data_IF_719368140712
#
_entry.id   IF_719368140712
#
_cell.length_a   1.000
_cell.length_b   1.000
_cell.length_c   1.000
_cell.angle_alpha   90.00
_cell.angle_beta   90.00
_cell.angle_gamma   90.00
#
_symmetry.space_group_name_H-M   'P 1'
#
loop_
_entity.id
_entity.type
_entity.pdbx_description
1 polymer ?
#
# COMPACT_ATOMS: atom_id res chain seq x y z
N UNK A 1 17.75 -2.88 7.30
CA UNK A 1 17.24 -3.84 7.50
C UNK A 1 16.99 -4.74 6.18
N UNK A 2 17.96 -6.03 5.73
CA UNK A 2 17.71 -6.51 3.91
C UNK A 2 16.76 -7.75 4.24
N UNK A 3 15.82 -7.87 3.45
CA UNK A 3 15.09 -9.13 3.33
C UNK A 3 15.05 -9.82 2.47
N UNK A 4 14.79 -10.67 2.56
CA UNK A 4 14.37 -11.93 1.16
C UNK A 4 13.19 -12.63 0.53
N UNK A 5 12.79 -11.52 -0.40
CA UNK A 5 11.77 -12.42 -1.03
C UNK A 5 11.67 -13.66 -1.96
N UNK A 6 11.05 -14.06 -1.29
CA UNK A 6 11.12 -16.07 -1.83
C UNK A 6 9.63 -16.52 -1.31
N UNK A 7 9.22 -17.26 -2.20
CA UNK A 7 8.01 -18.15 -2.20
C UNK A 7 8.24 -19.09 -0.54
N UNK A 8 7.76 -19.23 0.32
CA UNK A 8 7.84 -19.89 1.86
C UNK A 8 6.60 -20.79 2.13
N UNK A 9 6.75 -22.16 2.62
CA UNK A 9 5.50 -22.77 2.66
C UNK A 9 5.03 -21.86 3.86
N UNK A 10 5.34 -22.01 5.01
CA UNK A 10 5.06 -21.12 6.63
C UNK A 10 4.90 -19.60 5.91
N UNK A 11 4.15 -18.87 5.19
CA UNK A 11 4.51 -17.24 5.04
C UNK A 11 3.57 -16.61 6.03
N UNK A 12 4.00 -15.53 6.92
CA UNK A 12 3.54 -14.84 7.65
C UNK A 12 3.32 -13.74 6.98
N UNK A 13 3.70 -13.54 5.97
CA UNK A 13 3.41 -12.52 4.77
C UNK A 13 2.95 -12.44 3.58
N UNK A 14 2.00 -11.76 2.78
CA UNK A 14 1.22 -12.20 1.36
C UNK A 14 2.60 -12.04 0.38
N UNK A 15 3.20 -11.83 0.72
CA UNK A 15 4.73 -11.48 -0.42
C UNK A 15 5.63 -12.62 -0.65
N UNK A 16 5.64 -13.63 0.64
CA UNK A 16 6.09 -14.77 0.31
C UNK A 16 5.19 -16.24 -0.04
N UNK A 17 4.38 -15.66 -0.57
CA UNK A 17 3.17 -17.11 -1.28
C UNK A 17 2.84 -16.64 -3.20
N UNK A 18 3.06 -17.46 -3.60
CA UNK A 18 3.01 -17.46 -5.07
C UNK A 18 1.43 -17.00 -5.55
N UNK A 19 0.66 -15.81 -5.09
CA UNK A 19 -0.48 -15.30 -5.55
C UNK A 19 0.14 -13.78 -6.18
N UNK A 20 -0.89 -13.39 -7.01
CA UNK A 20 -1.01 -12.06 -7.26
C UNK A 20 -1.05 -10.83 -6.18
N UNK A 21 0.14 -10.29 -5.94
CA UNK A 21 -0.21 -9.09 -4.20
C UNK A 21 -0.61 -7.90 -5.30
N UNK A 22 -1.66 -7.29 -4.79
CA UNK A 22 -2.06 -6.60 -5.63
C UNK A 22 -1.77 -5.33 -5.13
N UNK A 23 -1.57 -4.23 -5.78
CA UNK A 23 -1.15 -2.98 -5.45
C UNK A 23 -1.45 -2.36 -4.13
N UNK A 24 0.16 -2.03 -3.65
CA UNK A 24 -0.14 -1.68 -2.04
C UNK A 24 0.96 -0.72 -1.73
N UNK A 25 0.92 -0.68 -0.96
CA UNK A 25 1.89 0.45 -0.15
C UNK A 25 2.40 -0.69 0.90
N UNK A 26 3.76 -0.32 1.10
CA UNK A 26 4.64 -1.08 2.35
C UNK A 26 4.53 -0.21 3.61
N UNK A 27 4.42 -1.30 4.85
CA UNK A 27 4.28 -0.58 5.81
C UNK A 27 3.28 0.43 6.76
N UNK A 28 1.55 0.21 5.85
CA UNK A 28 0.91 1.34 6.30
C UNK A 28 0.36 1.55 8.38
N UNK A 29 1.76 0.57 8.47
CA UNK A 29 0.82 0.27 10.45
C UNK A 29 1.99 1.22 10.88
N UNK A 30 3.15 1.90 9.79
CA UNK A 30 4.34 2.83 11.05
C UNK A 30 3.50 4.44 10.33
N UNK A 31 3.69 5.40 11.18
CA UNK A 31 3.58 6.85 10.78
C UNK A 31 4.36 7.29 9.93
N UNK A 32 5.54 6.96 10.50
CA UNK A 32 6.94 7.48 9.63
C UNK A 32 7.32 6.33 8.41
N UNK A 33 7.55 5.93 7.20
CA UNK A 33 7.88 4.98 6.73
C UNK A 33 8.68 5.40 5.86
N UNK A 34 9.73 4.27 5.57
CA UNK A 34 10.52 4.25 4.91
C UNK A 34 10.17 4.94 3.37
N UNK A 35 10.90 6.58 3.30
CA UNK A 35 10.99 7.45 2.31
C UNK A 35 10.80 6.53 1.02
N UNK A 36 11.60 5.81 0.86
CA UNK A 36 11.69 5.17 -0.44
C UNK A 36 12.10 3.46 -0.33
N UNK A 37 11.66 2.55 -0.93
CA UNK A 37 12.20 1.01 -1.09
C UNK A 37 12.98 0.61 -2.34
N UNK A 38 13.96 -0.26 -2.36
CA UNK A 38 14.61 -0.73 -3.00
C UNK A 38 14.51 -2.22 -3.32
N UNK A 39 14.23 -2.86 -4.62
CA UNK A 39 14.25 -3.79 -4.78
C UNK A 39 14.94 -4.52 -5.78
N UNK A 40 15.80 -5.54 -5.67
CA UNK A 40 17.07 -6.31 -6.71
C UNK A 40 16.37 -7.38 -6.86
N UNK A 41 15.92 -7.71 -8.05
CA UNK A 41 16.00 -8.87 -8.68
C UNK A 41 17.46 -10.03 -8.84
N UNK A 42 17.08 -11.00 -7.84
CA UNK A 42 18.28 -12.08 -7.73
C UNK A 42 17.96 -13.00 -9.11
N UNK A 43 16.69 -13.33 -8.24
CA UNK A 43 16.38 -14.68 -9.88
C UNK A 43 15.00 -14.54 -10.00
N UNK A 44 14.53 -14.75 -11.02
CA UNK A 44 13.35 -14.52 -11.74
C UNK A 44 12.99 -15.34 -12.02
N UNK A 45 11.46 -16.49 -12.41
CA UNK A 45 10.98 -17.30 -12.95
C UNK A 45 11.45 -17.51 -14.08
N UNK A 46 11.14 -18.35 -15.02
CA UNK A 46 11.70 -19.17 -16.13
C UNK A 46 9.71 -18.93 -16.82
N UNK A 47 8.98 -19.40 -16.02
CA UNK A 47 7.38 -19.43 -16.48
C UNK A 47 7.02 -18.37 -16.33
N UNK A 48 5.51 -18.01 -17.14
CA UNK A 48 4.85 -17.43 -17.00
C UNK A 48 4.11 -16.79 -15.38
N UNK A 49 4.37 -14.97 -15.22
CA UNK A 49 4.22 -15.18 -14.01
C UNK A 49 5.56 -13.79 -13.39
N UNK A 50 5.24 -13.04 -12.00
CA UNK A 50 6.14 -12.28 -11.23
C UNK A 50 6.30 -11.45 -12.27
N UNK A 51 5.49 -11.33 -13.11
CA UNK A 51 5.50 -9.87 -13.62
C UNK A 51 5.16 -8.70 -11.99
N UNK A 52 5.75 -7.47 -12.09
CA UNK A 52 5.36 -6.40 -11.43
C UNK A 52 4.59 -5.43 -12.02
N UNK A 53 4.03 -4.89 -10.88
CA UNK A 53 3.06 -3.69 -10.89
C UNK A 53 3.61 -2.39 -10.59
N UNK A 54 3.38 -1.55 -10.69
CA UNK A 54 3.97 -0.22 -10.43
C UNK A 54 2.88 0.99 -10.69
N UNK A 55 2.19 1.83 -10.01
CA UNK A 55 1.33 2.97 -10.42
C UNK A 55 1.90 4.28 -9.12
N UNK A 56 1.70 5.47 -9.92
CA UNK A 56 1.89 6.35 -9.23
C UNK A 56 0.61 6.80 -8.79
N UNK A 57 0.73 6.66 -7.40
CA UNK A 57 -0.56 6.33 -6.08
C UNK A 57 -0.59 8.28 -6.42
N UNK A 58 0.24 9.18 -6.21
CA UNK A 58 -0.36 10.78 -5.84
C UNK A 58 -1.01 10.95 -6.95
N UNK A 59 -0.08 10.65 -8.51
CA UNK A 59 -0.99 11.26 -9.27
C UNK A 59 -2.56 10.65 -9.66
N UNK A 60 -2.64 9.27 -9.40
CA UNK A 60 -4.07 8.84 -9.14
C UNK A 60 -5.14 9.69 -7.92
N UNK A 61 -4.22 9.86 -6.56
CA UNK A 61 -5.09 10.59 -5.56
C UNK A 61 -5.19 12.08 -6.40
N UNK A 62 -5.05 12.94 -7.01
CA UNK A 62 -5.01 14.31 -7.62
C UNK A 62 -6.05 14.02 -8.25
N UNK A 63 -6.13 13.05 -9.22
CA UNK A 63 -6.78 12.46 -10.24
C UNK A 63 -8.00 12.55 -10.06
N UNK A 64 -8.01 11.46 -8.44
CA UNK A 64 -9.58 11.72 -8.07
C UNK A 64 -10.33 12.83 -6.87
N UNK A 65 -9.13 13.68 -6.56
CA UNK A 65 -9.53 14.61 -6.20
C UNK A 65 -9.95 15.91 -7.10
N UNK A 66 -9.60 15.89 -8.04
CA UNK A 66 -10.60 16.73 -9.41
C UNK A 66 -11.68 16.25 -10.07
N UNK A 67 -11.62 14.77 -10.31
CA UNK A 67 -12.69 14.20 -11.27
C UNK A 67 -13.87 13.32 -10.08
N UNK A 68 -13.71 13.49 -8.93
CA UNK A 68 -15.08 12.87 -7.88
C UNK A 68 -14.31 13.62 -6.33
N UNK A 69 -14.58 14.46 -5.82
CA UNK A 69 -14.08 15.20 -4.90
C UNK A 69 -14.75 14.32 -3.62
N UNK A 70 -15.76 14.07 -3.68
CA UNK A 70 -16.55 12.95 -3.19
C UNK A 70 -16.02 11.81 -2.43
N UNK A 71 -15.33 11.31 -3.38
CA UNK A 71 -14.61 9.76 -3.07
C UNK A 71 -13.33 10.15 -2.67
N UNK A 72 -12.80 11.32 -2.97
CA UNK A 72 -11.52 12.24 -2.33
C UNK A 72 -11.57 12.22 -1.08
N UNK A 73 -12.45 13.02 -0.32
CA UNK A 73 -12.84 13.20 0.63
C UNK A 73 -13.30 12.42 1.65
N UNK A 74 -14.05 11.04 1.69
CA UNK A 74 -13.95 10.20 2.14
C UNK A 74 -12.59 9.14 2.25
N UNK A 75 -11.72 9.39 1.44
CA UNK A 75 -10.77 8.42 1.42
C UNK A 75 -9.49 9.22 2.14
N UNK A 76 -9.64 10.62 2.47
CA UNK A 76 -8.89 11.30 2.91
C UNK A 76 -9.49 11.91 4.47
N UNK A 77 -10.59 11.83 5.18
CA UNK A 77 -11.00 11.82 6.32
C UNK A 77 -11.07 10.92 6.75
N UNK A 78 -12.05 9.48 6.43
CA UNK A 78 -12.02 8.18 6.82
C UNK A 78 -10.92 7.49 7.40
N UNK A 79 -10.38 7.59 8.84
CA UNK A 79 -9.77 6.74 9.38
C UNK A 79 -10.17 5.26 9.25
N UNK A 80 -8.86 4.17 8.79
CA UNK A 80 -9.23 3.22 9.48
C UNK A 80 -8.03 2.77 9.94
N UNK A 81 -7.83 1.17 10.57
CA UNK A 81 -6.87 0.80 11.56
C UNK A 81 -5.64 0.20 10.24
N UNK A 82 -4.50 0.57 10.32
CA UNK A 82 -3.28 -0.36 9.84
C UNK A 82 -2.76 -0.75 10.57
N UNK A 83 -2.27 -2.71 10.63
CA UNK A 83 -2.00 -3.09 11.79
C UNK A 83 -0.97 -4.13 11.17
N UNK A 84 -0.45 -4.47 12.24
CA UNK A 84 0.82 -5.76 11.93
C UNK A 84 0.60 -6.19 13.76
N UNK A 85 0.66 -7.68 13.98
CA UNK A 85 0.20 -8.29 15.00
C UNK A 85 1.56 -9.60 15.41
N UNK A 86 2.63 -9.93 15.66
CA UNK A 86 3.27 -11.30 15.90
C UNK A 86 4.26 -10.83 16.55
N UNK A 87 5.40 -12.19 15.98
CA UNK A 87 6.84 -12.28 17.21
C UNK A 87 7.90 -12.07 16.35
N UNK A 88 8.67 -11.53 16.57
CA UNK A 88 9.49 -11.68 15.73
C UNK A 88 10.90 -11.42 16.59
N UNK A 89 11.92 -12.84 16.37
CA UNK A 89 13.17 -12.80 17.01
C UNK A 89 12.93 -12.84 18.86
N UNK A 90 11.67 -13.66 19.56
CA UNK A 90 11.14 -13.94 20.18
C UNK A 90 10.76 -12.64 21.18
N UNK A 91 10.35 -11.27 20.19
CA UNK A 91 9.71 -10.21 20.65
C UNK A 91 8.55 -10.21 20.26
N UNK A 92 7.47 -10.21 20.97
CA UNK A 92 6.25 -10.16 20.71
C UNK A 92 5.93 -8.26 19.88
N UNK A 93 5.12 -8.07 19.19
CA UNK A 93 4.60 -6.71 18.76
C UNK A 93 3.80 -6.59 18.47
N UNK A 94 3.00 -5.40 18.55
CA UNK A 94 1.51 -4.73 17.79
C UNK A 94 1.35 -4.01 17.68
N UNK A 95 1.70 -3.36 16.39
CA UNK A 95 1.77 -2.39 15.75
C UNK A 95 0.28 -1.84 14.95
N UNK A 96 0.07 -0.57 15.50
CA UNK A 96 -1.46 -0.22 15.15
C UNK A 96 -1.27 1.35 14.59
N UNK A 97 -1.62 1.80 13.34
CA UNK A 97 -1.39 3.68 13.27
C UNK A 97 -2.94 3.74 12.68
N UNK A 98 -3.44 4.50 12.70
CA UNK A 98 -4.52 5.23 12.35
C UNK A 98 -4.78 6.17 11.58
N UNK A 99 -4.99 5.77 9.99
CA UNK A 99 -4.89 7.01 8.94
C UNK A 99 -5.93 6.68 8.19
N UNK A 100 -6.02 7.61 7.16
CA UNK A 100 -7.31 7.72 6.04
C UNK A 100 -5.87 6.97 4.47
N UNK A 101 -6.92 6.74 3.69
CA UNK A 101 -6.66 6.02 2.61
C UNK A 101 -5.23 7.19 1.99
N UNK A 102 -5.60 8.46 1.65
CA UNK A 102 -5.06 9.14 1.49
C UNK A 102 -4.79 10.75 2.33
N UNK A 103 -3.17 10.64 2.99
CA UNK A 103 -2.71 11.65 3.85
C UNK A 103 -2.51 12.72 3.46
N UNK A 104 -3.22 14.15 4.08
CA UNK A 104 -2.68 15.12 3.95
C UNK A 104 -1.91 15.98 4.66
N UNK A 105 -0.95 16.58 4.56
CA UNK A 105 -0.29 17.92 4.84
C UNK A 105 -1.00 18.93 5.64
N UNK A 106 -0.81 19.77 6.58
CA UNK A 106 -1.40 20.95 6.59
C UNK A 106 -1.45 22.09 5.98
N UNK A 107 -1.25 21.85 4.30
CA UNK A 107 -1.25 22.89 3.77
C UNK A 107 -2.59 21.89 2.69
N UNK A 108 -3.32 20.70 3.25
CA UNK A 108 -3.79 20.05 2.22
C UNK A 108 -3.27 18.57 0.87
N UNK A 109 -2.02 19.34 0.96
CA UNK A 109 -1.38 18.19 -0.26
C UNK A 109 -1.18 17.12 0.30
N UNK A 110 -1.40 16.12 -1.10
CA UNK A 110 -1.45 14.78 -0.41
C UNK A 110 0.18 14.47 -0.12
N UNK A 111 0.70 14.39 1.45
CA UNK A 111 2.17 13.34 1.61
C UNK A 111 2.05 11.87 1.62
N UNK A 112 1.06 11.24 1.63
CA UNK A 112 1.15 9.72 1.85
C UNK A 112 0.21 8.96 1.67
N UNK A 113 0.05 7.79 0.91
CA UNK A 113 -0.80 7.02 1.13
C UNK A 113 -1.09 5.71 1.77
N UNK A 114 -1.87 5.20 2.21
CA UNK A 114 -2.09 4.13 2.72
C UNK A 114 -2.94 3.06 2.03
N UNK A 115 -2.64 1.86 1.55
CA UNK A 115 -3.23 0.77 0.80
C UNK A 115 -2.67 -0.17 1.27
N UNK A 116 -3.26 -1.05 1.97
CA UNK A 116 -2.65 -2.51 1.82
C UNK A 116 -3.78 -4.07 2.38
N UNK A 117 -4.43 -4.46 1.86
CA UNK A 117 -5.34 -4.80 2.07
C UNK A 117 -5.26 -5.93 3.37
N UNK A 118 -4.34 -6.69 3.03
CA UNK A 118 -3.43 -8.34 4.27
C UNK A 118 -3.09 -6.88 5.44
N UNK A 119 -3.33 -5.81 5.26
CA UNK A 119 -2.57 -4.86 6.78
C UNK A 119 -3.55 -3.70 7.61
N UNK A 120 -4.75 -3.86 6.76
CA UNK A 120 -6.30 -3.06 6.92
C UNK A 120 -6.69 -4.51 7.72
N UNK A 121 -7.29 -3.42 9.36
CA UNK A 121 -7.72 -4.44 10.20
C UNK A 121 -9.23 -4.17 10.37
N UNK A 122 -10.03 -5.75 10.19
CA UNK A 122 -11.31 -6.11 10.16
C UNK A 122 -11.89 -5.20 11.26
N UNK A 123 -11.38 -4.48 12.20
CA UNK A 123 -12.36 -3.34 12.78
C UNK A 123 -12.36 -2.45 12.19
N UNK A 124 -13.28 -1.69 12.29
CA UNK A 124 -13.62 0.35 11.24
C UNK A 124 -13.91 0.72 13.04
N UNK A 125 -13.20 2.20 13.18
CA UNK A 125 -13.50 3.15 14.05
C UNK A 125 -14.70 3.98 13.61
N UNK A 126 -15.50 3.78 12.71
CA UNK A 126 -16.40 4.93 12.58
C UNK A 126 -17.98 4.16 12.37
N UNK A 127 -18.89 4.70 12.17
CA UNK A 127 -20.08 4.43 11.91
C UNK A 127 -20.47 3.52 10.77
N UNK A 128 -21.42 2.68 10.64
CA UNK A 128 -21.56 1.83 9.64
C UNK A 128 -21.96 2.20 8.24
N UNK A 129 -22.79 3.19 8.33
CA UNK A 129 -23.25 4.50 7.19
C UNK A 129 -21.67 4.59 6.46
N UNK A 130 -20.68 5.73 7.41
CA UNK A 130 -19.39 5.38 7.19
C UNK A 130 -18.52 4.04 6.37
N UNK A 131 -18.61 3.32 7.29
CA UNK A 131 -18.20 1.87 6.53
C UNK A 131 -18.92 1.68 5.44
N UNK A 132 -19.71 1.87 4.63
CA UNK A 132 -19.92 1.36 3.33
C UNK A 132 -19.74 2.73 2.65
N UNK A 133 -19.26 3.91 2.56
CA UNK A 133 -19.46 5.06 1.67
C UNK A 133 -17.75 4.75 1.88
N UNK A 134 -17.03 4.46 2.25
CA UNK A 134 -15.41 4.21 2.70
C UNK A 134 -14.83 2.66 1.26
N UNK A 135 -15.86 1.64 1.61
CA UNK A 135 -15.59 0.42 0.60
C UNK A 135 -15.84 0.85 -0.55
N UNK A 136 -16.77 1.74 -1.06
CA UNK A 136 -17.44 2.28 -2.01
C UNK A 136 -16.17 2.97 -2.71
N UNK A 137 -15.91 3.96 -2.07
CA UNK A 137 -14.51 4.80 -2.57
C UNK A 137 -13.38 4.04 -2.55
N UNK A 138 -13.21 2.90 -1.81
CA UNK A 138 -11.99 2.02 -2.22
C UNK A 138 -12.00 1.73 -3.22
N UNK A 139 -13.16 1.08 -3.44
CA UNK A 139 -12.95 0.43 -4.88
C UNK A 139 -12.86 0.96 -5.99
N UNK A 140 -13.59 2.44 -6.31
CA UNK A 140 -12.88 3.26 -6.96
C UNK A 140 -11.24 3.60 -7.21
N UNK A 141 -10.60 3.89 -6.01
CA UNK A 141 -9.81 4.49 -6.24
C UNK A 141 -8.81 2.62 -6.36
N UNK A 142 -8.91 1.94 -6.00
CA UNK A 142 -8.54 0.62 -6.65
C UNK A 142 -8.50 0.39 -8.08
N UNK A 143 -9.57 0.51 -8.48
CA UNK A 143 -9.99 0.29 -9.67
C UNK A 143 -9.11 1.70 -10.72
N UNK A 144 -8.96 2.55 -10.06
CA UNK A 144 -8.31 3.51 -10.64
C UNK A 144 -6.34 3.84 -10.88
N UNK A 145 -5.80 2.67 -9.37
CA UNK A 145 -4.90 2.84 -9.37
C UNK A 145 -4.46 1.75 -10.54
N UNK A 146 -5.15 0.61 -10.38
CA UNK A 146 -5.11 -0.38 -11.73
C UNK A 146 -5.21 -0.25 -13.29
N UNK A 147 -6.30 0.69 -13.06
CA UNK A 147 -6.15 1.19 -15.03
C UNK A 147 -4.58 2.00 -15.24
N UNK A 148 -3.96 2.47 -14.03
CA UNK A 148 -3.13 3.63 -14.41
C UNK A 148 -1.72 2.68 -13.84
N UNK A 149 -1.76 1.30 -13.73
CA UNK A 149 0.21 0.49 -13.38
C UNK A 149 0.49 0.59 -14.39
N UNK A 150 1.57 0.58 -14.56
CA UNK A 150 2.49 -0.27 -15.29
C UNK A 150 2.80 -1.67 -15.29
N UNK A 151 2.90 -2.47 -15.83
CA UNK A 151 3.41 -3.96 -15.67
C UNK A 151 4.80 -3.76 -16.58
N UNK A 152 5.58 -4.71 -16.06
CA UNK A 152 7.51 -5.23 -16.11
C UNK A 152 7.28 -6.05 -15.82
N UNK A 153 8.60 -7.07 -16.07
CA UNK A 153 9.05 -8.08 -15.27
C UNK A 153 10.50 -8.11 -15.51
N UNK A 154 10.79 -7.81 -14.12
CA UNK A 154 12.53 -7.48 -13.55
C UNK A 154 13.54 -8.61 -13.94
N UNK A 155 14.19 -8.46 -15.06
CA UNK A 155 15.63 -9.12 -14.95
C UNK A 155 16.32 -9.23 -13.64
N UNK A 156 16.96 -10.58 -13.14
CA UNK A 156 18.32 -10.52 -12.37
C UNK A 156 19.35 -9.28 -12.72
N UNK A 157 19.75 -9.03 -11.74
CA UNK A 157 20.83 -8.30 -11.82
C UNK A 157 19.84 -6.30 -12.17
N UNK A 158 18.75 -6.28 -12.19
CA UNK A 158 18.24 -5.86 -12.46
C UNK A 158 17.42 -4.39 -10.83
N UNK A 159 17.11 -3.57 -10.80
CA UNK A 159 16.69 -2.82 -10.03
C UNK A 159 15.21 -2.16 -9.73
N UNK A 160 14.71 -2.05 -9.01
CA UNK A 160 13.37 -0.72 -9.07
C UNK A 160 13.51 -0.32 -7.87
N UNK A 161 13.40 1.14 -7.69
CA UNK A 161 13.62 2.10 -6.48
C UNK A 161 11.90 2.95 -6.92
N UNK A 162 11.62 3.42 -5.55
CA UNK A 162 9.93 3.99 -5.33
C UNK A 162 9.75 4.30 -4.06
N UNK A 163 9.39 5.49 -4.36
CA UNK A 163 9.15 6.80 -3.15
C UNK A 163 7.42 6.30 -2.83
N UNK A 164 7.51 6.35 -1.16
CA UNK A 164 6.11 5.87 -0.16
C UNK A 164 5.49 7.71 0.38
N UNK A 165 6.49 8.60 0.14
CA UNK A 165 5.88 9.57 0.74
C UNK A 165 6.31 11.27 -0.11
N UNK A 166 5.90 12.05 -0.16
CA UNK A 166 6.72 13.19 -0.34
C UNK A 166 7.35 13.67 0.64
N UNK A 167 8.82 14.66 0.19
CA UNK A 167 9.33 15.11 1.14
C UNK A 167 9.01 16.76 1.25
N UNK A 168 8.70 16.96 2.32
CA UNK A 168 8.25 18.25 2.53
C UNK A 168 8.98 18.92 2.78
N UNK A 169 10.09 19.43 1.48
CA UNK A 169 10.78 20.98 1.55
C UNK A 169 10.34 22.15 2.60
#
# INVERSE_FOLDING_TARGET
AEYHVKIKRDANNVAYIPRLLQLHTDLPFYRQKPGTIFLHCIEQTKTKGGESLLTDGFYVAEKLRSENKEIFDILSNIHVNWFDRGTDDQLEFNKVYRAPVICLNSKGEIESLNHNIARRDSHFTTDIKNVKLWYKALKVFVEKINTHAAEFKLQPGKNILFRYSQENG
#
